data_IF_991463031367
#
_entry.id   IF_991463031367
#
_cell.length_a   1.000
_cell.length_b   1.000
_cell.length_c   1.000
_cell.angle_alpha   90.00
_cell.angle_beta   90.00
_cell.angle_gamma   90.00
#
_symmetry.space_group_name_H-M   'P 1'
#
loop_
_entity.id
_entity.type
_entity.pdbx_description
1 polymer ?
#
# COMPACT_ATOMS: atom_id res chain seq x y z
N UNK A 1 -2.97 -4.41 -10.60
CA UNK A 1 -1.89 -5.49 -10.15
C UNK A 1 -0.50 -6.13 -10.64
N UNK A 2 -0.83 -6.44 -11.95
CA UNK A 2 0.34 -6.59 -12.99
C UNK A 2 1.73 -5.52 -12.98
N UNK A 3 1.30 -4.43 -12.39
CA UNK A 3 2.03 -3.48 -12.26
C UNK A 3 2.79 -3.58 -11.66
N UNK A 4 2.65 -4.18 -10.51
CA UNK A 4 3.45 -4.99 -9.17
C UNK A 4 3.70 -6.11 -8.90
N UNK A 5 4.22 -6.93 -10.20
CA UNK A 5 4.51 -8.09 -10.13
C UNK A 5 6.05 -8.24 -10.05
N UNK A 6 6.62 -9.36 -9.07
CA UNK A 6 7.92 -9.10 -8.72
C UNK A 6 7.97 -8.33 -6.94
N UNK A 7 6.96 -8.03 -6.36
CA UNK A 7 6.63 -7.68 -5.41
C UNK A 7 7.20 -8.66 -4.25
N UNK A 8 7.82 -8.64 -2.69
CA UNK A 8 7.84 -9.76 -1.96
C UNK A 8 6.39 -10.72 -1.35
N UNK A 9 5.64 -9.65 -1.08
CA UNK A 9 4.08 -10.18 -0.86
C UNK A 9 3.22 -9.52 -1.55
N UNK A 10 1.76 -10.20 -1.63
CA UNK A 10 0.53 -9.61 -2.51
C UNK A 10 -0.79 -10.26 -1.30
N UNK A 11 -0.75 -9.77 -0.67
CA UNK A 11 -2.49 -10.20 -0.22
C UNK A 11 -3.23 -9.90 -1.18
N UNK A 12 -3.76 -10.18 -2.17
CA UNK A 12 -5.12 -10.47 -3.02
C UNK A 12 -6.75 -10.64 -2.42
N UNK A 13 -7.52 -9.81 -2.46
CA UNK A 13 -8.80 -10.36 -2.22
C UNK A 13 -9.11 -11.91 -2.95
N UNK A 14 -10.13 -12.74 -2.65
CA UNK A 14 -10.93 -14.15 -3.32
C UNK A 14 -11.54 -13.37 -4.86
N UNK A 15 -12.14 -12.42 -4.81
CA UNK A 15 -12.49 -11.88 -6.22
C UNK A 15 -11.59 -11.55 -7.08
N UNK A 16 -10.33 -10.88 -6.83
CA UNK A 16 -9.47 -10.48 -7.48
C UNK A 16 -8.47 -11.62 -8.00
N UNK A 17 -8.31 -12.59 -6.93
CA UNK A 17 -7.64 -14.53 -7.34
C UNK A 17 -8.83 -14.92 -8.15
N UNK A 18 -9.84 -14.96 -8.67
CA UNK A 18 -10.64 -15.93 -9.50
C UNK A 18 -10.48 -14.80 -10.75
N UNK A 19 -10.15 -13.45 -10.82
CA UNK A 19 -9.92 -12.91 -12.03
C UNK A 19 -8.74 -13.20 -12.46
N UNK A 20 -8.27 -13.46 -11.94
CA UNK A 20 -6.61 -13.68 -12.26
C UNK A 20 -6.00 -15.11 -12.70
N UNK A 21 -6.70 -16.02 -12.13
CA UNK A 21 -7.01 -17.92 -12.66
C UNK A 21 -7.34 -17.53 -14.34
N UNK A 22 -8.35 -17.02 -13.95
CA UNK A 22 -9.30 -16.99 -15.54
C UNK A 22 -8.48 -16.14 -17.01
N UNK A 23 -7.77 -15.36 -16.32
CA UNK A 23 -6.54 -14.68 -17.37
C UNK A 23 -5.40 -15.72 -17.64
N UNK A 24 -5.31 -15.54 -18.82
CA UNK A 24 -4.17 -16.41 -19.69
C UNK A 24 -3.42 -15.50 -20.38
N UNK A 25 -3.10 -13.69 -20.13
CA UNK A 25 -2.28 -12.94 -20.49
C UNK A 25 -0.67 -12.87 -19.95
N UNK A 26 0.22 -12.82 -20.28
CA UNK A 26 1.53 -12.87 -19.50
C UNK A 26 1.90 -12.13 -18.60
N UNK A 27 2.36 -12.07 -17.50
CA UNK A 27 2.86 -11.65 -16.52
C UNK A 27 4.13 -11.31 -16.21
N UNK A 28 4.68 -10.17 -16.74
CA UNK A 28 5.81 -9.78 -16.71
C UNK A 28 6.51 -9.24 -15.55
N UNK A 29 7.96 -9.69 -15.01
CA UNK A 29 8.11 -9.11 -13.37
C UNK A 29 8.60 -7.51 -14.11
N UNK A 30 8.00 -6.86 -13.11
CA UNK A 30 7.69 -4.87 -12.85
C UNK A 30 9.00 -4.94 -11.73
N UNK A 31 9.08 -5.39 -10.89
CA UNK A 31 9.77 -5.00 -9.51
C UNK A 31 10.85 -5.83 -9.41
N UNK A 32 12.53 -5.75 -8.82
CA UNK A 32 12.87 -6.87 -9.10
C UNK A 32 14.55 -5.94 -7.98
N UNK A 33 15.42 -6.77 -7.35
CA UNK A 33 16.30 -5.50 -6.45
C UNK A 33 17.35 -5.52 -7.78
N UNK A 34 17.44 -5.77 -8.31
CA UNK A 34 18.43 -5.10 -9.72
C UNK A 34 17.85 -3.94 -10.31
N UNK A 35 16.56 -3.57 -10.52
CA UNK A 35 15.93 -2.92 -10.77
C UNK A 35 15.79 -1.73 -10.12
N UNK A 36 15.68 -1.72 -9.20
CA UNK A 36 15.41 -1.01 -7.43
C UNK A 36 17.19 -0.08 -7.25
N UNK A 37 18.48 -1.13 -7.60
CA UNK A 37 19.53 -0.43 -7.34
C UNK A 37 20.23 0.47 -8.18
N UNK A 38 19.34 0.76 -9.39
CA UNK A 38 19.76 2.14 -9.90
C UNK A 38 18.41 2.87 -9.56
N UNK A 39 17.81 2.76 -8.57
CA UNK A 39 16.59 4.24 -8.23
C UNK A 39 17.76 5.23 -7.32
N UNK A 40 17.85 6.41 -7.77
CA UNK A 40 17.93 7.49 -7.31
C UNK A 40 17.47 8.01 -5.94
N UNK A 41 16.82 7.42 -5.23
CA UNK A 41 16.37 7.57 -3.60
C UNK A 41 17.71 7.63 -2.56
N UNK A 42 17.90 9.00 -2.01
CA UNK A 42 18.64 8.81 -0.84
C UNK A 42 18.23 8.62 0.35
N UNK A 43 18.54 7.87 1.14
CA UNK A 43 17.89 7.53 2.37
C UNK A 43 17.68 8.41 3.54
N UNK A 44 15.93 8.63 3.87
CA UNK A 44 16.14 9.53 4.66
C UNK A 44 15.70 9.07 5.98
N UNK A 45 16.23 9.73 7.08
CA UNK A 45 15.60 9.64 8.52
C UNK A 45 15.18 10.25 9.08
N UNK A 46 14.24 9.91 10.01
CA UNK A 46 12.57 11.38 10.65
C UNK A 46 12.69 10.84 12.37
N UNK A 47 12.84 11.71 12.73
CA UNK A 47 12.35 11.52 14.04
C UNK A 47 10.92 11.77 14.20
N UNK A 48 10.09 11.76 15.46
CA UNK A 48 8.41 11.87 15.47
C UNK A 48 8.38 13.83 15.14
N UNK A 49 9.10 14.78 15.10
CA UNK A 49 8.21 15.88 15.08
C UNK A 49 8.50 16.35 13.30
N UNK A 50 9.85 15.67 12.94
CA UNK A 50 9.84 15.82 11.38
C UNK A 50 8.94 14.84 10.30
N UNK A 51 8.65 13.65 11.10
CA UNK A 51 7.75 12.58 10.88
C UNK A 51 6.64 13.30 10.99
N UNK A 52 5.97 13.80 11.60
CA UNK A 52 4.76 14.74 11.80
C UNK A 52 4.21 15.66 11.15
N UNK A 53 5.85 16.57 10.63
CA UNK A 53 5.73 17.80 10.03
C UNK A 53 5.14 16.84 8.28
N UNK A 54 6.40 16.39 7.89
CA UNK A 54 6.43 15.29 6.88
C UNK A 54 4.91 15.14 5.99
N UNK A 55 4.41 13.95 7.01
CA UNK A 55 3.40 13.81 6.77
C UNK A 55 2.26 14.37 6.71
N UNK A 56 2.19 15.57 7.28
CA UNK A 56 1.18 16.21 7.51
C UNK A 56 1.00 17.44 6.13
N UNK A 57 2.34 17.19 5.21
CA UNK A 57 2.51 17.88 3.93
C UNK A 57 1.57 16.99 2.79
N UNK A 58 1.44 15.97 3.11
CA UNK A 58 0.91 14.62 2.12
C UNK A 58 -0.40 14.55 2.81
N UNK A 59 -1.54 15.63 1.72
CA UNK A 59 -3.03 15.68 2.40
C UNK A 59 -3.84 14.46 2.24
N UNK A 60 -3.17 13.69 1.02
CA UNK A 60 -3.90 12.12 0.78
C UNK A 60 -3.25 11.27 2.29
N UNK A 61 -2.11 11.12 2.83
CA UNK A 61 -1.57 10.11 3.23
C UNK A 61 -2.62 10.63 5.22
N UNK A 62 -2.58 11.50 5.30
CA UNK A 62 -3.12 12.25 6.37
C UNK A 62 -4.44 11.97 6.58
N UNK A 63 -5.37 12.16 5.38
CA UNK A 63 -6.95 12.26 5.29
C UNK A 63 -7.04 10.12 5.35
N UNK A 64 -6.60 9.62 4.24
CA UNK A 64 -6.55 8.24 4.33
C UNK A 64 -6.42 7.28 5.47
N UNK A 65 -4.85 7.74 6.34
CA UNK A 65 -4.83 7.76 7.24
C UNK A 65 -5.61 7.10 8.28
N UNK A 66 -6.75 8.97 8.93
CA UNK A 66 -7.58 8.82 9.48
C UNK A 66 -8.76 8.37 9.28
N UNK A 67 -9.20 8.30 8.13
CA UNK A 67 -10.35 7.35 7.90
C UNK A 67 -10.05 6.49 7.80
N UNK A 68 -9.68 5.27 7.70
CA UNK A 68 -9.31 3.89 7.74
C UNK A 68 -9.35 3.82 9.42
N UNK A 69 -8.70 4.59 10.13
CA UNK A 69 -8.86 4.05 11.34
C UNK A 69 -10.32 4.52 12.28
N UNK A 70 -11.37 5.46 11.77
CA UNK A 70 -12.31 5.83 11.76
C UNK A 70 -13.38 4.55 11.06
N UNK A 71 -12.94 3.98 10.06
CA UNK A 71 -13.49 3.19 9.51
C UNK A 71 -13.80 1.51 10.51
N UNK A 72 -11.99 1.41 11.05
CA UNK A 72 -12.24 -0.05 11.59
C UNK A 72 -12.57 0.44 13.48
N UNK A 73 -12.55 1.41 14.08
CA UNK A 73 -13.34 1.88 14.93
C UNK A 73 -14.82 1.66 15.61
N UNK A 74 -14.98 2.07 13.97
CA UNK A 74 -16.64 1.75 13.79
C UNK A 74 -17.00 0.31 13.49
N UNK A 75 -16.30 -0.48 12.94
CA UNK A 75 -16.86 -1.88 12.83
C UNK A 75 -15.86 -2.65 14.23
N UNK A 76 -15.31 -2.18 14.87
CA UNK A 76 -15.45 -2.86 16.21
C UNK A 76 -16.20 -2.55 17.17
N UNK A 77 -16.72 -1.38 17.37
CA UNK A 77 -17.95 -0.80 18.49
C UNK A 77 -18.79 -1.74 18.41
N UNK A 78 -19.52 -2.09 19.08
CA UNK A 78 -21.19 -2.76 18.71
C UNK A 78 -22.20 -1.65 18.77
N UNK A 79 -22.74 -1.95 17.86
CA UNK A 79 -23.95 -1.36 17.02
C UNK A 79 -24.61 -1.16 18.12
N UNK A 80 -25.03 -0.13 18.81
CA UNK A 80 -25.88 0.38 20.14
C UNK A 80 -27.33 0.37 19.28
N UNK A 81 -28.21 -0.37 19.56
CA UNK A 81 -29.91 -0.39 19.54
C UNK A 81 -29.72 1.29 19.45
#
# INVERSE_FOLDING_TARGET
MLSLAGCDLLTISPGLLADLQATTAPIERRLSPELSASSDMEKVSYDEKTFRYEFNQDAMATEKTAQGIRGFAARTLPRTR
#
